data_IF_210376060817
#
_entry.id   IF_210376060817
#
_cell.length_a   1.000
_cell.length_b   1.000
_cell.length_c   1.000
_cell.angle_alpha   90.00
_cell.angle_beta   90.00
_cell.angle_gamma   90.00
#
_symmetry.space_group_name_H-M   'P 1'
#
loop_
_entity.id
_entity.type
_entity.pdbx_description
1 polymer ?
#
# COMPACT_ATOMS: atom_id res chain seq x y z
N UNK A 1 -16.25 -5.52 8.21
CA UNK A 1 -16.46 -4.61 9.48
C UNK A 1 -14.65 -4.90 10.38
N UNK A 2 -13.82 -3.78 10.08
CA UNK A 2 -12.52 -3.46 9.44
C UNK A 2 -11.93 -2.88 11.29
N UNK A 3 -12.54 -2.98 12.63
CA UNK A 3 -11.83 -3.17 13.61
C UNK A 3 -10.69 -3.63 14.22
N UNK A 4 -9.57 -3.02 14.06
CA UNK A 4 -10.40 -1.78 15.45
C UNK A 4 -9.61 -0.46 14.17
N UNK A 5 -9.45 -0.50 13.17
CA UNK A 5 -9.40 0.74 11.96
C UNK A 5 -10.82 1.23 11.84
N UNK A 6 -10.85 2.75 11.53
CA UNK A 6 -11.90 3.48 10.86
C UNK A 6 -12.16 3.29 10.05
N UNK A 7 -13.59 3.47 9.51
CA UNK A 7 -13.97 3.38 7.90
C UNK A 7 -13.93 2.21 7.32
N UNK A 8 -14.00 2.09 6.15
CA UNK A 8 -14.22 0.53 5.66
C UNK A 8 -13.79 1.09 3.73
N UNK A 9 -14.12 -0.30 3.64
CA UNK A 9 -13.72 -0.01 1.12
C UNK A 9 -14.23 1.30 0.96
N UNK A 10 -13.87 1.73 0.43
CA UNK A 10 -13.92 3.07 -0.78
C UNK A 10 -13.68 4.21 0.10
N UNK A 11 -13.15 4.56 1.42
CA UNK A 11 -12.58 5.65 2.33
C UNK A 11 -10.98 5.37 2.18
N UNK A 12 -9.85 5.65 1.00
CA UNK A 12 -8.90 5.80 1.18
C UNK A 12 -7.86 6.18 2.22
N UNK A 13 -8.93 7.25 2.51
CA UNK A 13 -8.37 8.28 3.33
C UNK A 13 -8.11 7.65 5.17
N UNK A 14 -8.47 6.62 5.10
CA UNK A 14 -8.53 5.62 6.46
C UNK A 14 -8.24 4.19 6.35
N UNK A 15 -7.12 3.58 7.50
CA UNK A 15 -6.39 2.13 7.22
C UNK A 15 -8.01 1.19 7.23
N UNK A 16 -9.24 1.20 7.44
CA UNK A 16 -10.19 0.25 7.55
C UNK A 16 -10.41 0.38 5.93
N UNK A 17 -10.16 1.02 5.35
CA UNK A 17 -10.42 0.84 3.77
C UNK A 17 -9.18 0.37 2.85
N UNK A 18 -8.43 0.56 3.51
CA UNK A 18 -6.86 0.59 2.92
C UNK A 18 -5.37 -0.46 3.56
N UNK A 19 -5.85 -1.04 4.71
CA UNK A 19 -5.27 -1.49 5.46
C UNK A 19 -5.61 -3.17 5.31
N UNK A 20 -4.60 -4.10 5.06
CA UNK A 20 -4.60 -5.83 4.29
C UNK A 20 -3.85 -6.09 5.14
N UNK A 21 -4.54 -7.42 5.26
CA UNK A 21 -3.81 -8.84 5.74
C UNK A 21 -2.69 -9.33 5.06
N UNK A 22 -1.43 -9.59 4.99
CA UNK A 22 -0.17 -10.06 3.93
C UNK A 22 0.26 -10.91 4.83
N UNK A 23 0.23 -12.46 4.00
CA UNK A 23 1.17 -13.16 4.66
C UNK A 23 2.01 -13.81 3.37
N UNK A 24 3.20 -13.53 3.63
CA UNK A 24 4.39 -13.89 2.49
C UNK A 24 4.98 -15.49 2.87
N UNK A 25 5.18 -16.42 1.96
CA UNK A 25 5.76 -18.10 2.17
C UNK A 25 6.80 -17.65 0.92
N UNK A 26 8.29 -17.89 1.26
CA UNK A 26 9.46 -18.27 0.39
C UNK A 26 10.36 -19.17 1.34
N UNK A 27 10.62 -20.35 0.48
CA UNK A 27 10.88 -21.38 1.37
C UNK A 27 12.22 -21.85 1.30
N UNK A 28 12.56 -21.25 0.10
CA UNK A 28 13.90 -20.98 -0.30
C UNK A 28 14.80 -19.52 -0.10
N UNK A 29 14.15 -18.93 0.50
CA UNK A 29 14.72 -17.32 0.39
C UNK A 29 14.05 -16.54 1.90
N UNK A 30 13.58 -17.36 2.61
CA UNK A 30 13.09 -16.95 4.41
C UNK A 30 13.31 -18.61 5.19
N UNK A 31 14.72 -17.65 5.93
CA UNK A 31 15.10 -18.62 7.25
C UNK A 31 14.02 -18.68 8.12
N UNK A 32 13.22 -17.66 8.87
CA UNK A 32 12.16 -17.63 9.56
C UNK A 32 10.70 -18.25 9.47
N UNK A 33 10.07 -18.76 10.19
CA UNK A 33 8.96 -19.02 9.89
C UNK A 33 7.88 -18.93 10.87
N UNK A 34 6.65 -18.04 10.20
CA UNK A 34 5.69 -17.80 11.62
C UNK A 34 5.48 -16.47 12.04
N UNK A 35 6.78 -15.47 11.71
CA UNK A 35 7.29 -14.44 11.82
C UNK A 35 5.90 -13.70 11.65
N UNK A 36 5.84 -12.29 12.45
CA UNK A 36 4.97 -11.19 12.44
C UNK A 36 6.06 -10.06 11.61
N UNK A 37 5.83 -8.58 10.58
CA UNK A 37 6.60 -7.72 10.40
C UNK A 37 5.80 -6.81 10.39
N UNK A 38 6.55 -5.64 11.20
CA UNK A 38 5.39 -4.39 11.28
C UNK A 38 6.02 -3.22 10.17
N UNK A 39 7.52 -3.35 9.22
CA UNK A 39 7.71 -2.33 8.26
C UNK A 39 5.97 -1.86 7.37
N UNK A 40 6.12 -0.49 7.13
CA UNK A 40 5.11 -0.17 6.46
C UNK A 40 5.54 -0.45 4.66
N UNK A 41 4.49 -0.88 3.77
CA UNK A 41 4.25 -1.51 2.78
C UNK A 41 2.85 -0.97 2.37
N UNK A 42 3.30 -0.90 1.14
CA UNK A 42 1.85 -0.73 -0.34
C UNK A 42 1.91 -1.33 -1.23
N UNK A 43 0.62 -1.88 -1.90
CA UNK A 43 0.92 -3.07 -2.67
C UNK A 43 1.50 -2.76 -3.75
N UNK A 44 1.85 -1.43 -4.55
CA UNK A 44 2.63 -1.36 -5.29
C UNK A 44 4.24 -1.79 -5.08
N UNK A 45 4.96 -2.28 -3.70
CA UNK A 45 6.04 -3.29 -3.80
C UNK A 45 5.89 -4.56 -3.79
N UNK A 46 5.10 -4.73 -4.01
CA UNK A 46 4.92 -6.15 -4.42
C UNK A 46 5.64 -6.78 -5.83
N UNK A 47 5.78 -6.02 -7.00
CA UNK A 47 6.64 -6.14 -7.64
C UNK A 47 7.86 -5.86 -7.84
N UNK A 48 8.25 -4.76 -7.15
CA UNK A 48 9.84 -4.53 -7.00
C UNK A 48 10.47 -5.94 -6.23
N UNK A 49 9.74 -6.24 -5.05
CA UNK A 49 10.26 -7.61 -4.47
C UNK A 49 10.19 -8.65 -5.19
N UNK A 50 9.21 -9.00 -6.41
CA UNK A 50 9.60 -10.26 -7.31
C UNK A 50 10.90 -10.18 -8.08
N UNK A 51 10.57 -8.64 -8.58
CA UNK A 51 12.04 -8.47 -9.52
C UNK A 51 13.28 -9.15 -9.21
N UNK A 52 13.22 -8.71 -7.96
CA UNK A 52 14.48 -8.30 -6.87
C UNK A 52 15.23 -9.68 -6.53
N UNK A 53 14.02 -10.51 -5.85
CA UNK A 53 14.36 -11.86 -5.72
C UNK A 53 14.58 -13.03 -7.09
N UNK A 54 13.73 -12.54 -8.10
CA UNK A 54 14.39 -13.32 -9.19
C UNK A 54 15.42 -12.42 -10.01
N UNK A 55 16.25 -12.02 -9.23
CA UNK A 55 17.08 -11.55 -10.44
C UNK A 55 16.65 -10.51 -11.59
N UNK A 56 15.76 -10.14 -11.89
CA UNK A 56 15.14 -9.77 -13.27
C UNK A 56 14.83 -8.30 -12.91
N UNK A 57 15.60 -7.47 -14.03
CA UNK A 57 15.33 -6.40 -14.04
C UNK A 57 13.70 -5.89 -14.24
N UNK A 58 13.51 -4.61 -13.83
CA UNK A 58 12.46 -4.14 -14.47
C UNK A 58 11.76 -3.72 -15.87
N UNK A 59 11.19 -4.57 -16.44
CA UNK A 59 10.91 -4.17 -17.92
C UNK A 59 10.81 -2.65 -18.54
N UNK A 60 11.06 -2.29 -19.05
CA UNK A 60 11.28 -0.78 -20.10
C UNK A 60 10.26 -0.88 -21.27
N UNK A 61 10.30 -2.07 -21.64
CA UNK A 61 9.21 -2.56 -22.94
C UNK A 61 8.50 -3.83 -22.66
N UNK A 62 7.32 -3.51 -22.59
CA UNK A 62 6.61 -4.77 -22.98
C UNK A 62 5.27 -4.76 -24.11
N UNK A 63 5.76 -5.88 -25.20
CA UNK A 63 4.55 -5.74 -26.32
C UNK A 63 5.01 -4.69 -26.92
N UNK A 64 6.10 -4.05 -26.85
CA UNK A 64 6.52 -2.58 -28.21
C UNK A 64 6.16 -1.32 -26.92
N UNK A 65 4.98 -1.53 -26.03
CA UNK A 65 4.91 -0.39 -25.45
C UNK A 65 5.81 0.27 -24.37
N UNK A 66 5.90 1.11 -23.76
CA UNK A 66 7.28 1.56 -23.03
C UNK A 66 6.35 1.96 -21.64
N UNK A 67 7.22 1.47 -20.53
CA UNK A 67 6.84 1.31 -19.06
C UNK A 67 6.89 2.40 -18.90
N UNK A 68 5.67 2.75 -17.68
CA UNK A 68 6.52 3.46 -16.44
C UNK A 68 7.40 3.29 -15.36
N UNK A 69 8.13 4.13 -14.71
CA UNK A 69 8.96 3.32 -13.66
C UNK A 69 8.28 3.31 -13.06
N UNK A 70 8.57 2.06 -12.01
CA UNK A 70 7.77 1.55 -10.90
C UNK A 70 8.05 2.58 -9.34
N UNK A 71 6.77 2.65 -8.91
CA UNK A 71 6.86 3.70 -8.23
C UNK A 71 6.92 2.88 -6.83
N UNK A 72 6.95 1.54 -6.63
CA UNK A 72 7.14 0.63 -5.51
C UNK A 72 8.66 0.66 -5.28
N UNK A 73 8.90 0.59 -4.02
CA UNK A 73 9.81 -0.40 -3.33
C UNK A 73 10.14 -1.45 -2.87
N UNK A 74 11.06 -2.42 -3.10
CA UNK A 74 11.24 -3.75 -2.91
C UNK A 74 10.65 -4.28 -1.07
N UNK A 75 10.16 -4.85 -0.99
CA UNK A 75 10.03 -5.17 0.72
C UNK A 75 10.77 -6.58 0.99
N UNK A 76 11.55 -7.22 -0.02
CA UNK A 76 13.20 -8.43 0.32
C UNK A 76 13.55 -7.88 1.28
N UNK A 77 14.04 -6.84 1.81
CA UNK A 77 15.15 -6.72 2.70
C UNK A 77 14.16 -7.52 4.13
N UNK A 78 13.00 -7.47 4.40
CA UNK A 78 12.32 -7.54 5.37
C UNK A 78 12.26 -9.26 5.24
N UNK A 79 12.89 -10.10 4.78
CA UNK A 79 12.56 -11.61 4.63
C UNK A 79 13.48 -12.11 5.94
N UNK A 80 15.06 -11.84 5.92
CA UNK A 80 15.42 -12.24 7.23
C UNK A 80 16.11 -10.78 7.87
N UNK A 81 15.73 -9.96 7.89
CA UNK A 81 16.05 -8.49 8.87
C UNK A 81 14.92 -8.01 9.49
N UNK A 82 13.89 -9.05 10.70
CA UNK A 82 13.01 -8.40 11.00
C UNK A 82 12.94 -6.91 11.66
N UNK A 83 14.14 -6.83 12.05
CA UNK A 83 14.33 -5.10 13.07
C UNK A 83 14.94 -4.02 11.93
N UNK A 84 14.78 -4.37 10.36
CA UNK A 84 14.98 -3.57 9.60
C UNK A 84 14.10 -2.25 9.24
N UNK A 85 14.99 -0.95 9.52
CA UNK A 85 13.63 -0.23 9.00
C UNK A 85 12.82 -0.09 7.85
N UNK A 86 11.46 0.39 8.00
CA UNK A 86 10.47 0.96 6.99
C UNK A 86 11.58 1.73 5.87
N UNK A 87 11.85 1.04 4.63
CA UNK A 87 12.25 1.20 3.72
C UNK A 87 11.19 2.65 2.49
N UNK A 88 9.82 2.27 2.52
CA UNK A 88 9.07 3.02 2.58
C UNK A 88 8.81 4.09 3.47
N UNK A 89 9.26 4.89 3.12
CA UNK A 89 8.90 6.51 4.01
C UNK A 89 7.63 6.97 4.21
N UNK A 90 6.71 7.42 2.55
CA UNK A 90 5.93 8.07 2.19
C UNK A 90 5.29 6.94 0.99
N UNK A 91 3.38 7.43 1.53
CA UNK A 91 2.55 6.74 0.50
C UNK A 91 1.41 7.44 0.68
N UNK A 92 1.26 8.07 -0.73
CA UNK A 92 -0.26 8.81 -0.94
C UNK A 92 -1.73 7.63 -1.08
N UNK A 93 -2.49 8.32 -1.07
CA UNK A 93 -3.61 7.58 -1.17
C UNK A 93 -4.78 8.45 -1.37
N UNK A 94 -5.35 7.68 -2.32
CA UNK A 94 -6.94 8.74 -2.91
C UNK A 94 -7.96 7.85 -3.29
N UNK A 95 -9.11 8.18 -3.44
CA UNK A 95 -10.40 7.63 -4.33
C UNK A 95 -11.45 8.65 -3.79
N UNK A 96 -11.94 8.79 -4.89
CA UNK A 96 -12.77 9.77 -5.02
C UNK A 96 -12.67 11.17 -4.09
N UNK A 97 -11.64 11.80 -4.01
CA UNK A 97 -11.85 12.89 -3.20
C UNK A 97 -11.41 12.61 -1.49
N UNK A 98 -11.73 11.32 -1.43
CA UNK A 98 -10.91 10.86 0.22
C UNK A 98 -8.97 10.85 -0.11
N UNK A 99 -8.99 11.45 0.99
CA UNK A 99 -7.46 11.65 0.31
C UNK A 99 -6.28 11.22 1.62
N UNK A 100 -5.56 10.40 2.03
CA UNK A 100 -4.61 10.25 2.50
C UNK A 100 -3.24 10.47 2.58
N UNK A 101 -2.03 11.01 3.52
CA UNK A 101 -0.34 10.68 3.29
C UNK A 101 -0.09 9.93 4.30
N UNK A 102 0.58 8.81 4.14
CA UNK A 102 1.83 8.24 5.25
C UNK A 102 2.75 8.71 5.04
N UNK A 103 3.71 9.49 6.46
CA UNK A 103 5.13 9.98 5.91
C UNK A 103 5.54 9.52 7.74
N UNK A 104 6.70 8.64 7.42
CA UNK A 104 7.27 7.88 8.78
C UNK A 104 6.73 7.49 9.63
N UNK A 105 5.63 6.73 9.74
CA UNK A 105 4.65 6.79 11.11
C UNK A 105 3.80 7.65 11.24
N UNK A 106 3.55 8.82 10.47
CA UNK A 106 2.71 9.68 10.86
C UNK A 106 1.44 9.70 9.57
N UNK A 107 0.20 9.80 9.56
CA UNK A 107 -0.83 9.89 8.71
C UNK A 107 -1.72 10.74 8.87
N UNK A 108 -1.78 11.48 7.73
CA UNK A 108 -2.43 13.09 7.43
C UNK A 108 -3.80 12.21 6.79
N UNK A 109 -5.22 12.56 6.94
CA UNK A 109 -6.02 12.05 6.13
C UNK A 109 -7.32 13.81 5.98
N UNK A 110 -7.98 13.35 5.27
CA UNK A 110 -9.24 14.09 4.68
C UNK A 110 -10.20 13.98 5.66
N UNK A 111 -11.45 14.46 6.01
CA UNK A 111 -12.49 13.76 6.26
C UNK A 111 -13.19 13.51 5.04
N UNK A 112 -14.07 11.90 5.18
CA UNK A 112 -14.91 11.16 4.10
C UNK A 112 -15.25 12.45 3.66
N UNK A 113 -15.42 13.40 2.38
CA UNK A 113 -16.91 13.88 2.14
C UNK A 113 -18.32 13.27 1.60
N UNK A 114 -17.61 11.70 1.33
CA UNK A 114 -18.95 11.14 1.28
C UNK A 114 -19.39 9.87 1.43
N UNK A 115 -20.01 9.15 2.36
CA UNK A 115 -20.04 8.16 3.10
C UNK A 115 -19.86 6.81 2.10
N UNK A 116 -19.28 5.84 2.30
CA UNK A 116 -19.47 4.76 1.25
C UNK A 116 -20.55 4.05 1.61
N UNK A 117 -21.60 4.34 1.68
CA UNK A 117 -22.70 3.95 1.60
C UNK A 117 -23.70 4.77 0.65
N UNK A 118 -23.70 5.96 0.63
CA UNK A 118 -24.35 6.93 -0.02
C UNK A 118 -24.12 6.44 -1.59
N UNK A 119 -25.42 6.82 -2.72
CA UNK A 119 -25.37 6.43 -3.77
C UNK A 119 -24.52 8.09 -4.31
N UNK A 120 -24.43 7.80 -5.85
CA UNK A 120 -23.25 8.77 -6.51
C UNK A 120 -24.60 9.88 -7.10
N UNK A 121 -25.27 9.94 -6.72
CA UNK A 121 -26.71 10.94 -6.82
C UNK A 121 -26.51 12.26 -5.89
N UNK A 122 -26.01 11.98 -4.51
CA UNK A 122 -25.82 12.64 -3.30
C UNK A 122 -24.56 13.59 -3.11
N UNK A 123 -24.23 13.45 -4.34
CA UNK A 123 -22.46 14.54 -3.96
C UNK A 123 -22.66 15.83 -3.87
N UNK A 124 -22.85 16.55 -2.16
CA UNK A 124 -22.68 17.88 -1.82
C UNK A 124 -21.20 18.15 -2.28
N UNK A 125 -20.59 18.55 -3.27
CA UNK A 125 -19.05 19.38 -3.01
C UNK A 125 -19.62 20.10 -2.68
N UNK A 126 -18.82 20.82 -1.36
CA UNK A 126 -18.19 21.83 -0.95
C UNK A 126 -18.62 23.58 -1.53
N UNK A 127 -19.02 24.03 -1.16
CA UNK A 127 -18.96 25.51 -2.09
C UNK A 127 -17.68 26.03 -2.22
N UNK A 128 -16.77 26.32 -3.05
CA UNK A 128 -15.41 27.07 -2.88
C UNK A 128 -15.34 27.97 -1.95
#
# INVERSE_FOLDING_TARGET
MDAPFQWTKQAASHFGGTRNAMVISYPNGMKQKGEVRTQFHHVIDIVPAILELCKVPAPTKVNGVDQKPIDGVSMAYTFNNAAAPSTRNTQYFEMMGNRAIYHDGWVAVTTTAKKPWEGLANIKYPSR
#
